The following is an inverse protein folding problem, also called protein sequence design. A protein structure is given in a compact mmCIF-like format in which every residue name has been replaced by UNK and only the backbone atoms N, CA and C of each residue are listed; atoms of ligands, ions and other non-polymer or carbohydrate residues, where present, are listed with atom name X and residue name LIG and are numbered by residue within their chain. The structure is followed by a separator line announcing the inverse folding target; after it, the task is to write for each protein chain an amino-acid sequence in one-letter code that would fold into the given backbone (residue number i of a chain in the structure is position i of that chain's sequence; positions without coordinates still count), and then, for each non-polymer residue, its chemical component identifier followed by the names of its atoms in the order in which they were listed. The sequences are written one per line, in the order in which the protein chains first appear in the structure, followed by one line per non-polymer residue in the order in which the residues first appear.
data_IF_713766427419
#
_entry.id   IF_713766427419
#
_cell.length_a   1.000
_cell.length_b   1.000
_cell.length_c   1.000
_cell.angle_alpha   90.00
_cell.angle_beta   90.00
_cell.angle_gamma   90.00
#
_symmetry.space_group_name_H-M   'P 1'
#
loop_
_entity.id
_entity.type
_entity.pdbx_description
1 polymer ?
#
# COMPACT_ATOMS: atom_id res chain seq x y z
N UNK A 1 -19.90 -26.56 -27.48
CA UNK A 1 -19.17 -26.43 -28.02
C UNK A 1 -18.42 -24.66 -27.35
N UNK A 2 -17.63 -25.07 -26.65
CA UNK A 2 -17.16 -23.69 -26.57
C UNK A 2 -16.56 -22.66 -27.26
N UNK A 3 -16.94 -21.58 -27.78
CA UNK A 3 -16.28 -20.58 -28.19
C UNK A 3 -15.26 -20.42 -28.61
N UNK A 4 -14.13 -20.70 -29.27
CA UNK A 4 -12.60 -20.09 -29.12
C UNK A 4 -12.45 -19.07 -29.36
N UNK A 5 -13.20 -17.67 -29.65
CA UNK A 5 -13.86 -16.47 -29.36
C UNK A 5 -14.00 -15.76 -28.07
N UNK A 6 -14.39 -16.31 -27.13
CA UNK A 6 -14.64 -15.97 -25.46
C UNK A 6 -13.44 -15.96 -25.40
N UNK A 7 -12.63 -17.23 -25.31
CA UNK A 7 -11.36 -17.36 -24.38
C UNK A 7 -10.08 -15.96 -24.94
N UNK A 8 -10.53 -15.94 -26.22
CA UNK A 8 -9.82 -14.53 -26.58
C UNK A 8 -10.13 -12.83 -25.80
N UNK A 9 -11.04 -12.76 -25.05
CA UNK A 9 -11.35 -11.94 -25.19
C UNK A 9 -11.94 -11.56 -23.78
N UNK A 10 -11.17 -12.41 -22.86
CA UNK A 10 -11.60 -12.16 -21.36
C UNK A 10 -10.34 -11.33 -20.68
N UNK A 11 -10.65 -9.85 -20.62
CA UNK A 11 -9.31 -8.98 -20.13
C UNK A 11 -8.98 -9.72 -18.71
N UNK A 12 -7.52 -10.02 -18.69
CA UNK A 12 -7.45 -10.27 -17.82
C UNK A 12 -7.51 -9.70 -16.00
N UNK A 13 -8.11 -10.33 -15.41
CA UNK A 13 -8.24 -9.45 -14.12
C UNK A 13 -6.50 -8.52 -13.30
N UNK A 14 -5.80 -9.90 -13.65
CA UNK A 14 -4.05 -9.12 -13.42
C UNK A 14 -4.24 -8.24 -12.60
N UNK A 15 -4.27 -6.95 -13.60
CA UNK A 15 -4.24 -5.33 -13.85
C UNK A 15 -4.76 -4.70 -12.61
N UNK A 16 -5.92 -5.59 -12.51
CA UNK A 16 -6.96 -5.08 -11.17
C UNK A 16 -7.05 -5.70 -10.23
N UNK A 17 -5.93 -7.20 -10.24
CA UNK A 17 -5.21 -7.22 -8.59
C UNK A 17 -4.62 -6.65 -8.32
N UNK A 18 -3.57 -6.25 -9.07
CA UNK A 18 -2.20 -5.99 -8.87
C UNK A 18 -2.50 -4.36 -8.72
N UNK A 19 -2.91 -3.36 -9.17
CA UNK A 19 -3.73 -1.99 -9.03
C UNK A 19 -4.34 -2.10 -7.57
N UNK A 20 -5.44 -2.89 -7.31
CA UNK A 20 -6.18 -3.06 -6.12
C UNK A 20 -5.27 -3.36 -5.13
N UNK A 21 -4.40 -4.27 -4.87
CA UNK A 21 -3.77 -5.09 -4.34
C UNK A 21 -1.92 -3.48 -3.60
N UNK A 22 -1.87 -2.77 -4.64
CA UNK A 22 -0.75 -1.31 -4.45
C UNK A 22 -1.92 -0.96 -3.89
N UNK A 23 -3.14 -0.34 -4.18
CA UNK A 23 -3.73 0.77 -3.54
C UNK A 23 -4.45 0.28 -1.81
N UNK A 24 -3.97 -1.57 -1.72
CA UNK A 24 -4.82 -1.33 -0.50
C UNK A 24 -3.56 -0.95 0.67
N UNK A 25 -2.40 -1.43 0.29
CA UNK A 25 -1.63 -1.05 1.10
C UNK A 25 -1.00 0.75 1.36
N UNK A 26 -2.06 1.14 0.80
CA UNK A 26 -1.91 2.99 1.07
C UNK A 26 -3.42 2.91 2.06
N UNK A 27 -4.45 2.59 1.05
CA UNK A 27 -5.32 2.70 1.91
C UNK A 27 -6.85 1.81 1.36
N UNK A 28 -6.81 0.11 2.48
CA UNK A 28 -7.46 -0.57 2.25
C UNK A 28 -9.02 -0.29 2.14
N UNK A 29 -9.53 0.54 2.84
CA UNK A 29 -10.65 1.15 3.50
C UNK A 29 -11.81 1.30 1.75
N UNK A 30 -10.55 2.39 1.29
CA UNK A 30 -10.77 3.30 0.21
C UNK A 30 -10.85 2.21 -0.79
N UNK A 31 -10.45 1.66 -1.24
CA UNK A 31 -10.42 0.47 -1.95
C UNK A 31 -11.51 -0.49 -1.74
N UNK A 32 -12.00 -0.91 -0.71
CA UNK A 32 -12.97 -1.76 -0.73
C UNK A 32 -14.26 -0.85 -0.99
N UNK A 33 -14.72 0.28 -0.58
CA UNK A 33 -15.54 1.43 -0.50
C UNK A 33 -15.47 1.94 -2.01
N UNK A 34 -14.95 2.40 -2.81
CA UNK A 34 -14.83 2.28 -4.27
C UNK A 34 -15.17 1.81 -5.21
N UNK A 35 -14.75 0.35 -4.82
CA UNK A 35 -14.55 -0.93 -5.93
C UNK A 35 -16.31 -1.33 -5.37
N UNK A 36 -16.45 -1.60 -4.01
CA UNK A 36 -18.27 -2.38 -3.93
C UNK A 36 -19.23 -0.86 -4.31
N UNK A 37 -19.10 0.54 -4.37
CA UNK A 37 -20.13 1.58 -4.91
C UNK A 37 -19.97 1.45 -6.15
N UNK A 38 -18.86 0.97 -7.32
CA UNK A 38 -18.67 0.64 -7.99
C UNK A 38 -19.52 -0.74 -8.92
N UNK A 39 -19.44 -1.52 -8.30
CA UNK A 39 -20.30 -2.56 -8.59
C UNK A 39 -21.54 -2.46 -8.11
N UNK A 40 -22.25 -1.53 -6.96
CA UNK A 40 -22.89 -1.65 -6.29
C UNK A 40 -24.20 -0.55 -7.18
N UNK A 41 -23.92 0.60 -7.75
CA UNK A 41 -23.57 1.36 -8.88
C UNK A 41 -24.09 0.64 -10.44
N UNK A 42 -23.54 -0.40 -10.78
CA UNK A 42 -23.04 -0.95 -12.07
C UNK A 42 -22.24 -0.04 -12.99
N UNK A 43 -21.20 0.46 -12.42
CA UNK A 43 -20.14 1.06 -13.01
C UNK A 43 -19.36 0.02 -13.61
N UNK A 44 -19.30 -1.43 -12.55
CA UNK A 44 -18.30 -2.20 -12.80
C UNK A 44 -19.21 -3.62 -12.38
N UNK A 45 -19.27 -4.47 -13.90
CA UNK A 45 -19.80 -5.58 -13.38
C UNK A 45 -18.67 -6.79 -12.92
N UNK A 46 -17.37 -6.18 -13.18
CA UNK A 46 -16.38 -7.41 -12.71
C UNK A 46 -16.20 -7.18 -11.18
N UNK A 47 -16.72 -6.66 -10.33
CA UNK A 47 -16.95 -6.52 -9.08
C UNK A 47 -17.49 -7.16 -8.41
N UNK A 48 -17.22 -8.34 -7.24
CA UNK A 48 -17.90 -9.40 -6.63
C UNK A 48 -19.11 -8.79 -5.83
N UNK A 49 -20.24 -9.44 -5.76
CA UNK A 49 -21.25 -8.92 -5.08
C UNK A 49 -21.33 -8.85 -3.24
N UNK A 50 -19.99 -9.31 -2.44
CA UNK A 50 -19.53 -9.65 -2.05
C UNK A 50 -19.24 -8.37 -0.78
N UNK A 51 -18.30 -7.27 -2.25
CA UNK A 51 -17.93 -5.79 -1.68
C UNK A 51 -19.01 -5.21 -1.91
N UNK A 52 -19.84 -5.12 -2.57
CA UNK A 52 -21.44 -4.68 -3.04
C UNK A 52 -22.17 -4.16 -1.61
N UNK A 53 -22.33 -5.34 -0.59
CA UNK A 53 -23.25 -5.61 0.74
C UNK A 53 -22.77 -4.15 1.27
N UNK A 54 -23.95 -3.36 1.24
CA UNK A 54 -24.58 -2.25 2.09
C UNK A 54 -23.63 -1.82 3.61
N UNK A 55 -24.05 -3.11 4.35
CA UNK A 55 -23.17 -3.27 5.62
C UNK A 55 -21.90 -3.78 5.67
N UNK A 56 -21.59 -3.91 4.75
CA UNK A 56 -19.65 -4.46 4.29
C UNK A 56 -19.24 -2.30 4.15
N UNK A 57 -20.03 -1.92 3.01
CA UNK A 57 -19.87 -0.63 2.64
C UNK A 57 -20.22 0.49 3.39
N UNK A 58 -21.02 0.55 4.86
CA UNK A 58 -21.24 0.88 5.99
C UNK A 58 -19.87 1.21 6.64
N UNK A 59 -19.51 -0.22 6.87
CA UNK A 59 -18.27 -0.19 7.51
C UNK A 59 -17.12 -0.35 7.31
N UNK A 60 -16.46 -0.35 6.42
CA UNK A 60 -15.65 0.31 5.64
C UNK A 60 -15.53 1.40 5.54
N UNK A 61 -16.49 2.22 5.19
CA UNK A 61 -16.83 4.12 5.21
C UNK A 61 -16.72 4.66 6.17
N UNK A 62 -16.88 4.07 7.70
CA UNK A 62 -16.54 4.68 8.93
C UNK A 62 -14.68 3.73 9.00
N UNK A 63 -14.49 2.86 8.73
CA UNK A 63 -12.98 2.70 8.77
C UNK A 63 -11.79 3.67 7.85
N UNK A 64 -12.90 3.92 6.74
CA UNK A 64 -12.13 5.04 6.13
C UNK A 64 -12.13 6.38 6.57
N UNK A 65 -12.91 6.79 7.22
CA UNK A 65 -12.61 8.05 8.19
C UNK A 65 -12.23 8.03 9.11
N UNK A 66 -12.20 6.57 10.18
CA UNK A 66 -10.84 6.93 11.18
C UNK A 66 -10.04 6.85 10.74
N UNK A 67 -9.63 5.78 9.78
CA UNK A 67 -8.23 6.13 8.94
C UNK A 67 -7.68 7.75 8.46
N UNK A 68 -9.03 8.43 7.85
CA UNK A 68 -8.67 9.96 7.57
C UNK A 68 -8.59 10.75 9.02
N UNK A 69 -8.88 10.55 9.93
CA UNK A 69 -8.33 11.34 11.13
C UNK A 69 -7.42 11.09 11.64
N UNK A 70 -6.79 9.21 12.09
CA UNK A 70 -5.89 8.90 12.22
C UNK A 70 -4.36 8.99 12.19
N UNK A 71 -4.03 9.10 10.66
CA UNK A 71 -3.42 10.28 9.65
C UNK A 71 -3.05 11.54 10.15
N UNK A 72 -3.80 12.19 10.67
CA UNK A 72 -3.56 13.53 11.30
C UNK A 72 -3.26 14.04 12.39
N UNK A 73 -2.96 12.88 13.52
CA UNK A 73 -2.92 12.70 14.75
C UNK A 73 -1.59 12.20 15.49
N UNK A 74 -0.13 12.94 15.18
CA UNK A 74 1.07 12.52 15.75
C UNK A 74 0.76 11.10 16.40
N UNK A 75 2.02 10.35 16.42
CA UNK A 75 2.08 8.87 17.11
C UNK A 75 0.74 8.14 17.23
N UNK A 76 -0.52 7.99 16.61
CA UNK A 76 -1.83 7.56 15.89
C UNK A 76 -1.64 7.02 15.09
N UNK A 77 -1.32 8.14 14.37
CA UNK A 77 -1.16 7.26 12.70
C UNK A 77 0.55 6.19 12.42
N UNK A 78 1.38 6.05 13.62
CA UNK A 78 2.65 5.26 13.98
C UNK A 78 1.79 3.90 14.22
N UNK A 79 0.74 3.98 15.38
CA UNK A 79 0.25 2.64 15.88
C UNK A 79 -0.90 2.34 15.16
N UNK A 80 -1.33 3.15 13.79
CA UNK A 80 -2.61 2.89 13.32
C UNK A 80 -1.52 2.00 11.66
N UNK A 81 -0.76 2.55 11.72
CA UNK A 81 0.13 1.77 10.65
C UNK A 81 1.06 0.51 11.11
N UNK A 82 1.00 0.55 11.80
CA UNK A 82 1.90 -0.51 12.92
C UNK A 82 0.83 -2.15 12.92
N UNK A 83 -0.42 -1.59 13.47
CA UNK A 83 -1.40 -2.57 13.02
C UNK A 83 -1.83 -3.17 11.32
N UNK A 84 -1.66 -1.96 10.97
CA UNK A 84 -2.10 -2.12 9.37
C UNK A 84 -0.50 -2.64 8.51
N UNK A 85 0.32 -2.87 9.03
CA UNK A 85 1.42 -3.82 8.50
C UNK A 85 0.45 -5.21 8.17
N UNK A 86 -0.89 -5.74 9.05
CA UNK A 86 -0.94 -7.26 8.97
C UNK A 86 -2.44 -6.92 8.03
N UNK A 87 -3.09 -5.86 8.81
CA UNK A 87 -4.37 -5.63 8.33
C UNK A 87 -4.36 -5.55 6.85
N UNK A 88 -4.10 -4.73 6.08
CA UNK A 88 -3.71 -4.57 4.93
C UNK A 88 -3.48 -5.26 3.83
N UNK A 89 -1.61 -6.03 4.25
CA UNK A 89 -1.74 -7.19 3.19
C UNK A 89 -2.65 -8.20 2.92
N UNK A 90 -3.49 -8.55 4.26
CA UNK A 90 -4.56 -9.66 4.35
C UNK A 90 -5.84 -8.64 3.84
N UNK A 91 -6.31 -7.52 3.61
CA UNK A 91 -7.26 -6.72 2.71
C UNK A 91 -6.65 -6.79 1.53
N UNK A 92 -5.89 -6.62 0.74
CA UNK A 92 -5.27 -6.93 0.00
C UNK A 92 -5.21 -7.95 -0.92
N UNK A 93 -4.85 -9.24 -0.25
CA UNK A 93 -5.25 -10.97 -0.59
C UNK A 93 -7.03 -11.01 -1.09
N UNK A 94 -7.63 -10.30 0.15
CA UNK A 94 -8.83 -11.09 0.14
C UNK A 94 -9.75 -10.64 -1.67
N UNK A 95 -9.17 -9.02 -1.28
CA UNK A 95 -9.78 -7.98 -2.30
C UNK A 95 -9.39 -8.71 -3.67
N UNK A 96 -8.07 -9.21 -3.77
CA UNK A 96 -7.43 -10.20 -5.33
C UNK A 96 -7.70 -11.01 -5.28
N UNK A 97 -8.52 -11.81 -4.18
CA UNK A 97 -9.08 -13.50 -4.26
C UNK A 97 -10.26 -13.15 -4.65
N UNK A 98 -10.90 -12.27 -4.69
CA UNK A 98 -12.47 -12.41 -4.88
C UNK A 98 -12.25 -11.49 -6.22
N UNK A 99 -11.88 -10.66 -6.53
CA UNK A 99 -11.49 -10.27 -7.95
C UNK A 99 -11.76 -11.10 -8.98
N UNK A 100 -10.95 -11.94 -8.98
CA UNK A 100 -10.24 -13.66 -9.36
C UNK A 100 -10.97 -14.19 -9.62
N UNK A 101 -11.88 -14.76 -8.14
CA UNK A 101 -12.96 -15.54 -8.41
C UNK A 101 -14.09 -15.05 -9.49
N UNK A 102 -14.77 -13.77 -9.02
CA UNK A 102 -15.76 -13.09 -10.24
C UNK A 102 -15.22 -13.32 -11.80
N UNK A 103 -14.07 -13.04 -12.12
CA UNK A 103 -13.41 -13.01 -13.33
C UNK A 103 -13.44 -14.53 -13.81
N UNK A 104 -12.98 -15.29 -13.15
CA UNK A 104 -12.72 -16.47 -13.25
C UNK A 104 -11.21 -17.06 -14.26
N UNK A 105 -10.50 -15.45 -14.67
CA UNK A 105 -9.31 -15.60 -15.58
C UNK A 105 -8.27 -16.13 -14.48
N UNK A 106 -7.80 -16.07 -13.32
CA UNK A 106 -7.07 -16.03 -12.42
C UNK A 106 -6.99 -16.87 -10.79
N UNK A 107 -6.56 -17.64 -10.75
CA UNK A 107 -6.28 -18.41 -9.68
C UNK A 107 -6.80 -17.81 -8.34
N UNK A 108 -7.44 -17.85 -7.60
CA UNK A 108 -7.67 -17.03 -6.49
C UNK A 108 -6.50 -17.00 -5.04
N UNK A 109 -5.77 -18.00 -5.68
CA UNK A 109 -4.87 -18.21 -4.34
C UNK A 109 -3.54 -17.16 -5.02
N UNK A 110 -3.44 -17.54 -6.32
CA UNK A 110 -2.35 -16.72 -7.07
C UNK A 110 -2.20 -15.14 -7.46
N UNK A 111 -3.88 -14.68 -7.34
CA UNK A 111 -4.91 -13.34 -7.19
C UNK A 111 -4.33 -12.89 -5.74
N UNK A 112 -4.31 -13.64 -4.63
CA UNK A 112 -4.96 -13.22 -3.28
C UNK A 112 -2.93 -12.97 -3.35
N UNK A 113 -2.08 -13.88 -3.14
CA UNK A 113 -0.50 -13.65 -3.34
C UNK A 113 0.14 -12.52 -3.87
N UNK A 114 -0.78 -12.36 -4.90
CA UNK A 114 -0.58 -10.83 -5.58
C UNK A 114 -0.74 -9.38 -5.32
N UNK A 115 -2.12 -9.82 -5.07
CA UNK A 115 -2.28 -8.26 -4.27
C UNK A 115 -2.37 -8.60 -3.01
N UNK A 116 -1.87 -8.81 -2.00
CA UNK A 116 -1.25 -9.37 -0.46
C UNK A 116 0.18 -9.00 -0.55
N UNK A 117 0.83 -9.04 -1.35
CA UNK A 117 2.43 -8.72 -1.58
C UNK A 117 2.69 -7.45 -1.86
N UNK A 118 1.62 -7.39 -2.81
CA UNK A 118 1.72 -5.63 -3.33
C UNK A 118 1.56 -4.71 -2.38
N UNK A 119 0.45 -5.32 -1.95
CA UNK A 119 -0.40 -4.32 -0.69
C UNK A 119 0.58 -4.38 0.89
N UNK A 120 1.47 -5.11 0.53
CA UNK A 120 2.41 -5.22 1.81
C UNK A 120 3.55 -4.49 1.14
N UNK A 121 4.48 -4.95 0.24
CA UNK A 121 5.22 -3.70 -0.15
C UNK A 121 4.84 -2.31 -0.23
N UNK A 122 3.87 -1.90 -0.80
CA UNK A 122 3.36 -0.71 -1.00
C UNK A 122 3.14 -0.14 0.61
N UNK A 123 2.53 -0.58 1.34
CA UNK A 123 2.45 0.09 3.20
C UNK A 123 3.73 0.42 3.16
N UNK A 124 4.85 -0.59 3.36
CA UNK A 124 6.49 -0.51 3.52
C UNK A 124 6.87 0.53 3.00
N UNK A 125 6.14 0.94 1.96
CA UNK A 125 6.74 2.45 1.40
C UNK A 125 6.11 3.43 2.12
N UNK A 126 4.60 3.37 2.13
CA UNK A 126 3.86 4.44 2.97
C UNK A 126 4.45 4.67 4.31
N UNK A 127 4.49 3.57 5.10
CA UNK A 127 5.13 4.03 6.73
C UNK A 127 6.62 3.84 6.78
N UNK A 128 7.17 3.46 5.86
CA UNK A 128 8.83 4.34 5.58
C UNK A 128 9.24 5.64 5.33
N UNK A 129 7.88 6.34 4.25
CA UNK A 129 8.02 7.46 4.36
C UNK A 129 7.20 8.25 5.42
N UNK A 130 6.23 7.87 6.14
CA UNK A 130 6.01 8.34 7.20
C UNK A 130 7.22 8.31 8.21
N UNK A 131 7.57 7.62 8.60
CA UNK A 131 9.39 7.74 8.96
C UNK A 131 10.29 8.56 9.09
N UNK A 132 10.05 8.84 7.63
CA UNK A 132 11.23 9.63 7.25
C UNK A 132 10.34 11.36 7.72
N UNK A 133 9.13 11.37 7.19
CA UNK A 133 8.85 13.06 7.85
C UNK A 133 8.20 13.50 9.31
N UNK A 134 8.26 12.00 10.02
CA UNK A 134 7.82 12.38 11.19
C UNK A 134 9.41 12.60 12.18
N UNK A 135 10.16 12.40 11.57
CA UNK A 135 12.19 13.25 11.58
C UNK A 135 11.34 14.44 12.61
N UNK A 136 10.64 15.42 11.98
CA UNK A 136 10.40 16.94 12.16
C UNK A 136 8.82 16.93 12.05
N UNK A 137 7.87 16.62 13.04
CA UNK A 137 6.65 16.60 12.94
C UNK A 137 5.86 18.40 12.75
N UNK A 138 5.35 18.10 11.34
CA UNK A 138 4.98 19.30 10.70
C UNK A 138 3.62 19.38 10.33
N UNK A 139 2.83 19.38 11.07
CA UNK A 139 1.30 18.81 10.47
C UNK A 139 0.67 19.35 9.45
N UNK A 140 1.34 20.03 8.68
CA UNK A 140 1.10 20.91 7.38
C UNK A 140 1.42 19.59 6.27
N UNK A 141 2.75 18.86 6.77
CA UNK A 141 3.27 18.05 5.71
C UNK A 141 2.62 16.39 5.77
N UNK A 142 2.11 16.52 6.94
CA UNK A 142 1.44 15.17 6.89
C UNK A 142 0.14 14.97 6.88
N UNK A 143 -0.69 16.07 6.70
CA UNK A 143 -1.90 16.58 6.11
C UNK A 143 -1.95 16.53 4.99
N UNK A 144 -0.87 16.79 3.57
CA UNK A 144 -0.83 17.11 2.88
C UNK A 144 -0.67 15.45 1.86
N UNK A 145 0.14 14.83 3.11
CA UNK A 145 0.92 13.60 2.29
C UNK A 145 -0.34 12.65 2.74
N UNK A 146 -1.09 12.38 3.76
CA UNK A 146 -2.17 11.70 3.88
C UNK A 146 -3.14 12.16 2.60
N UNK A 147 -3.67 13.32 2.40
CA UNK A 147 -4.17 13.67 1.35
C UNK A 147 -4.09 13.00 -0.06
N UNK A 148 -3.01 13.60 -0.51
CA UNK A 148 -1.89 12.93 -1.84
C UNK A 148 -2.19 11.18 -1.93
N UNK A 149 -1.91 10.62 -0.73
CA UNK A 149 -2.09 8.97 -0.55
C UNK A 149 -3.78 8.58 -0.84
N UNK A 150 -4.05 9.47 -0.24
CA UNK A 150 -6.03 9.15 -0.31
C UNK A 150 -6.34 9.15 -2.02
N UNK A 151 -6.47 10.88 -2.58
CA UNK A 151 -6.65 10.80 -3.34
C UNK A 151 -5.73 10.13 -4.62
N UNK A 152 -4.82 9.96 -4.36
CA UNK A 152 -4.29 8.76 -5.46
C UNK A 152 -4.58 7.74 -4.91
N UNK A 153 -5.02 6.89 -4.16
CA UNK A 153 -5.36 5.67 -4.49
C UNK A 153 -6.66 5.94 -5.15
N UNK A 154 -7.77 7.10 -4.51
CA UNK A 154 -8.61 6.71 -5.17
C UNK A 154 -8.79 7.32 -6.91
N UNK A 155 -8.01 8.15 -7.41
CA UNK A 155 -7.99 8.50 -8.70
C UNK A 155 -7.44 7.05 -9.70
N UNK A 156 -6.42 6.16 -8.78
CA UNK A 156 -5.78 5.15 -9.81
C UNK A 156 -6.65 3.84 -9.90
N UNK A 157 -7.88 3.60 -8.51
CA UNK A 157 -8.56 2.83 -8.34
C UNK A 157 -9.61 2.66 -9.18
N UNK A 158 -10.20 3.99 -9.40
CA UNK A 158 -11.14 4.26 -10.06
C UNK A 158 -11.01 4.73 -11.86
N UNK A 159 -9.46 5.20 -11.85
CA UNK A 159 -8.83 4.53 -13.45
C UNK A 159 -8.90 3.14 -13.84
N UNK A 160 -8.59 3.08 -13.10
CA UNK A 160 -8.66 1.14 -13.10
C UNK A 160 -9.47 0.58 -13.47
N UNK A 161 -10.72 0.97 -13.58
CA UNK A 161 -11.88 0.17 -14.02
C UNK A 161 -12.10 0.74 -15.26
N UNK A 162 -11.89 1.87 -15.85
CA UNK A 162 -12.03 1.82 -17.37
C UNK A 162 -10.33 1.62 -17.82
N UNK A 163 -9.20 1.96 -17.72
CA UNK A 163 -8.27 1.50 -17.88
C UNK A 163 -7.46 0.58 -17.28
N UNK A 164 -8.09 -0.56 -16.97
CA UNK A 164 -6.51 -1.33 -16.12
C UNK A 164 -5.15 -1.38 -16.16
N UNK A 165 -4.92 -1.61 -16.86
CA UNK A 165 -3.55 -2.12 -17.85
C UNK A 165 -2.78 -0.55 -17.69
N UNK A 166 -3.40 0.74 -17.69
CA UNK A 166 -2.71 2.30 -17.77
C UNK A 166 -2.39 2.15 -15.70
N UNK A 167 -3.53 2.07 -15.36
CA UNK A 167 -3.82 1.98 -13.77
C UNK A 167 -2.74 1.34 -13.26
N UNK A 168 -2.42 -0.04 -13.33
CA UNK A 168 -1.45 -1.00 -13.18
C UNK A 168 -0.01 -0.05 -13.55
N UNK A 169 0.02 0.31 -14.55
CA UNK A 169 1.60 0.69 -14.63
C UNK A 169 2.18 1.82 -13.93
N UNK A 170 0.75 2.70 -13.58
CA UNK A 170 0.83 3.91 -12.79
C UNK A 170 0.94 3.23 -11.55
N UNK A 171 0.22 2.25 -10.90
CA UNK A 171 0.81 1.65 -9.88
C UNK A 171 1.85 1.73 -9.70
N UNK A 172 2.48 0.33 -10.55
CA UNK A 172 4.07 0.00 -10.22
C UNK A 172 5.12 0.77 -10.37
N UNK A 173 4.62 1.67 -11.45
CA UNK A 173 5.97 2.88 -11.27
C UNK A 173 6.13 3.56 -9.91
N UNK A 174 4.95 4.00 -9.49
CA UNK A 174 4.42 4.69 -7.73
C UNK A 174 5.38 3.28 -7.34
N UNK A 175 4.89 2.17 -6.77
CA UNK A 175 5.60 1.63 -6.33
C UNK A 175 7.33 1.02 -6.07
N UNK A 176 7.65 1.20 -7.72
CA UNK A 176 8.65 0.89 -7.89
C UNK A 176 9.83 2.47 -7.31
N UNK A 177 9.21 3.08 -7.94
CA UNK A 177 10.27 4.60 -7.44
C UNK A 177 10.00 4.94 -5.72
N UNK A 178 9.00 4.69 -4.97
CA UNK A 178 8.57 4.48 -3.82
C UNK A 178 9.65 3.46 -3.32
N UNK A 179 9.78 2.37 -3.33
CA UNK A 179 10.39 0.93 -2.66
C UNK A 179 12.16 1.46 -3.52
N UNK A 180 12.43 1.91 -4.61
CA UNK A 180 14.10 2.67 -4.72
C UNK A 180 14.69 3.51 -3.75
N UNK A 181 13.52 4.66 -3.37
CA UNK A 181 13.53 5.64 -2.80
C UNK A 181 13.75 5.13 -1.20
N UNK A 182 13.15 3.97 -0.68
CA UNK A 182 12.78 3.69 0.86
C UNK A 182 14.07 2.64 0.82
N UNK A 183 14.71 1.89 -0.34
CA UNK A 183 15.77 1.07 -0.29
C UNK A 183 17.52 2.22 -0.31
N UNK A 184 17.19 3.00 -0.82
CA UNK A 184 18.41 3.76 -1.05
C UNK A 184 18.35 4.35 0.03
N UNK A 185 17.68 5.20 1.24
CA UNK A 185 17.38 6.26 2.21
C UNK A 185 18.00 5.07 3.27
N UNK A 186 17.20 3.80 3.40
CA UNK A 186 17.69 2.68 4.57
C UNK A 186 19.54 2.70 4.40
N UNK A 187 19.51 1.90 2.77
CA UNK A 187 20.98 2.15 2.55
C UNK A 187 22.38 3.30 3.42
N UNK A 188 22.01 4.22 3.13
CA UNK A 188 22.37 5.17 3.64
C UNK A 188 22.51 5.79 5.25
N UNK A 189 21.16 5.33 5.69
CA UNK A 189 21.71 5.69 6.91
C UNK A 189 22.12 4.65 7.41
N UNK A 190 21.93 3.17 7.19
CA UNK A 190 22.74 1.78 7.32
C UNK A 190 24.67 2.65 7.68
N UNK A 191 25.01 2.77 6.39
CA UNK A 191 26.36 3.20 6.02
C UNK A 191 26.93 4.29 7.04
N UNK A 192 25.70 5.48 7.00
CA UNK A 192 26.01 6.50 8.47
C UNK A 192 26.47 6.06 9.75
N UNK A 193 25.57 5.11 10.39
CA UNK A 193 25.58 4.32 11.18
C UNK A 193 26.94 3.62 11.86
N UNK A 194 26.69 2.67 10.76
CA UNK A 194 28.56 1.58 10.55
C UNK A 194 29.67 2.89 10.69
N UNK A 195 29.28 3.89 9.89
CA UNK A 195 30.86 4.40 10.22
C UNK A 195 31.25 5.41 11.46
N UNK A 196 29.80 5.43 11.90
CA UNK A 196 29.89 6.55 12.90
C UNK A 196 30.19 5.12 14.53
N UNK A 197 29.51 4.08 14.53
CA UNK A 197 29.98 3.17 15.22
C UNK A 197 31.67 2.77 15.38
N UNK A 198 32.49 3.11 13.66
CA UNK A 198 33.85 2.64 13.74
C UNK A 198 34.56 3.87 13.99
N UNK A 199 34.41 4.72 13.89
CA UNK A 199 34.75 6.17 14.76
C UNK A 199 34.69 5.92 16.10
N UNK A 200 33.43 5.34 16.76
CA UNK A 200 33.55 5.30 18.01
C UNK A 200 34.71 4.19 18.77
N UNK A 201 34.55 3.32 17.78
CA UNK A 201 35.66 1.98 18.53
C UNK A 201 37.00 2.63 18.27
N UNK A 202 37.36 3.18 17.13
CA UNK A 202 39.01 3.84 17.34
C UNK A 202 39.03 4.79 18.33
N UNK A 203 38.13 6.19 18.67
CA UNK A 203 38.25 6.53 19.64
C UNK A 203 38.23 5.61 21.31
N UNK A 204 37.90 4.92 21.28
CA UNK A 204 38.10 3.86 22.52
C UNK A 204 39.08 3.37 22.19
N UNK A 205 39.79 2.55 21.14
CA UNK A 205 41.00 1.93 21.29
C UNK A 205 42.07 3.42 21.87
N UNK A 206 41.96 4.25 20.70
CA UNK A 206 42.97 5.46 21.30
C UNK A 206 42.97 5.67 22.82
N UNK A 207 42.18 5.87 23.68
CA UNK A 207 41.89 6.04 24.70
C UNK A 207 42.15 4.77 25.72
N UNK A 208 42.32 4.03 24.84
CA UNK A 208 42.51 2.45 26.14
C UNK A 208 44.57 2.56 25.64
N UNK A 209 44.55 3.16 24.77
CA UNK A 209 46.52 3.27 24.53
C UNK A 209 47.01 4.03 25.15
N UNK A 210 46.35 4.70 25.38
CA UNK A 210 47.01 6.36 25.61
C UNK A 210 46.07 6.85 27.29
N UNK A 211 46.17 6.57 27.97
CA UNK A 211 45.47 7.32 29.03
C UNK A 211 45.75 8.89 29.42
N UNK A 212 44.62 9.13 29.99
CA UNK A 212 44.99 10.72 30.38
C UNK A 212 45.91 10.70 31.59
N UNK A 213 46.67 11.40 31.74
CA UNK A 213 47.45 11.58 33.07
C UNK A 213 46.82 11.91 34.03
N UNK A 214 47.28 11.47 35.25
CA UNK A 214 46.36 11.17 37.02
C UNK A 214 46.16 12.36 37.48
#
# INVERSE_FOLDING_TARGET
MSDPLATITSVSVLPLVFTSGWASGINAYAVVLLLGIFGATGVSDEVPASLQRTDVLVVVAVLFLVEVVADKIPYVDTVWDSVHTVVRPLAGAVVAALLAGESGSLPQIAAGAIGGSTALVSHLVKAGTRMAVNTSPEPFSNIALSAVEDLGVAGVVTFAIFHPWIAATIAGTLLLTGLVILVFLASRIRRFLRRRAQRREEKRRAQAAFPPPA
#
